data_IF_735477890206
#
_entry.id   IF_735477890206
#
_cell.length_a   1.000
_cell.length_b   1.000
_cell.length_c   1.000
_cell.angle_alpha   90.00
_cell.angle_beta   90.00
_cell.angle_gamma   90.00
#
_symmetry.space_group_name_H-M   'P 1'
#
loop_
_entity.id
_entity.type
_entity.pdbx_description
1 polymer ?
#
# COMPACT_ATOMS: atom_id res chain seq x y z
N UNK A 1 7.71 16.32 25.11
CA UNK A 1 7.32 15.05 24.44
C UNK A 1 5.91 14.96 24.18
N UNK A 2 5.82 14.78 22.70
CA UNK A 2 4.61 14.55 22.43
C UNK A 2 3.88 13.14 22.63
N UNK A 3 2.31 13.10 23.68
CA UNK A 3 2.56 11.11 23.83
C UNK A 3 1.86 11.02 22.83
N UNK A 4 2.93 10.43 21.96
CA UNK A 4 2.28 9.10 21.05
C UNK A 4 2.25 7.89 21.74
N UNK A 5 0.91 7.50 21.57
CA UNK A 5 0.32 5.77 21.95
C UNK A 5 1.55 5.48 21.75
N UNK A 6 2.53 4.84 21.94
CA UNK A 6 3.57 3.71 21.18
C UNK A 6 2.24 2.46 21.40
N UNK A 7 1.99 1.95 19.88
CA UNK A 7 1.19 1.18 19.56
C UNK A 7 2.42 0.14 19.00
N UNK A 8 1.80 -1.43 19.86
CA UNK A 8 2.62 -2.58 19.12
C UNK A 8 2.95 -2.90 17.64
N UNK A 9 3.58 -2.87 17.19
CA UNK A 9 3.55 -3.33 15.45
C UNK A 9 2.38 -4.62 15.86
N UNK A 10 1.53 -4.68 14.70
CA UNK A 10 0.62 -5.63 14.35
C UNK A 10 0.82 -6.74 14.07
N UNK A 11 2.31 -7.44 13.65
CA UNK A 11 2.97 -8.61 14.26
C UNK A 11 2.89 -9.40 15.30
N UNK A 12 3.31 -8.23 16.17
CA UNK A 12 3.78 -8.68 17.65
C UNK A 12 2.05 -8.87 17.91
N UNK A 13 0.80 -8.50 18.17
CA UNK A 13 -0.40 -8.73 18.76
C UNK A 13 -0.42 -10.09 18.07
N UNK A 14 -0.24 -9.82 16.61
CA UNK A 14 -0.47 -11.70 15.90
C UNK A 14 0.29 -12.73 16.87
N UNK A 15 1.47 -12.42 16.94
CA UNK A 15 2.42 -13.69 17.47
C UNK A 15 1.51 -13.99 18.96
N UNK A 16 1.04 -12.81 19.74
CA UNK A 16 0.56 -13.30 20.88
C UNK A 16 -1.26 -13.88 20.61
N UNK A 17 -1.60 -13.71 19.51
CA UNK A 17 -3.16 -14.20 19.33
C UNK A 17 -2.63 -15.63 19.09
N UNK A 18 -1.50 -15.96 17.71
CA UNK A 18 -1.26 -17.26 17.92
C UNK A 18 -0.79 -18.09 18.95
N UNK A 19 -0.23 -17.48 20.02
CA UNK A 19 0.41 -18.31 20.87
C UNK A 19 -1.04 -18.66 22.05
N UNK A 20 -1.34 -17.47 22.58
CA UNK A 20 -1.88 -17.49 23.49
C UNK A 20 -3.81 -17.76 23.39
N UNK A 21 -3.89 -17.95 21.73
CA UNK A 21 -5.48 -17.71 21.37
C UNK A 21 -6.63 -17.20 22.29
N UNK A 22 -7.50 -17.79 22.87
CA UNK A 22 -8.35 -17.39 23.91
C UNK A 22 -7.97 -17.16 25.18
N UNK A 23 -6.56 -17.12 25.24
CA UNK A 23 -6.36 -16.60 26.37
C UNK A 23 -5.88 -15.58 26.53
N UNK A 24 -5.39 -14.87 25.16
CA UNK A 24 -5.26 -13.25 24.92
C UNK A 24 -6.36 -12.68 25.64
N UNK A 25 -7.61 -12.87 25.71
CA UNK A 25 -8.92 -11.70 26.51
C UNK A 25 -8.20 -11.94 27.91
N UNK A 26 -7.67 -12.30 29.05
CA UNK A 26 -7.04 -12.30 29.50
C UNK A 26 -6.04 -11.15 30.12
N UNK A 27 -5.31 -10.78 28.97
CA UNK A 27 -4.40 -9.11 28.99
C UNK A 27 -4.96 -8.23 29.26
N UNK A 28 -6.27 -8.06 28.97
CA UNK A 28 -6.94 -7.04 28.90
C UNK A 28 -6.15 -5.78 28.42
N UNK A 29 -6.95 -4.60 28.13
CA UNK A 29 -6.76 -3.49 27.39
C UNK A 29 -5.51 -2.37 27.95
N UNK A 30 -5.14 -2.82 29.10
CA UNK A 30 -3.53 -1.72 29.40
C UNK A 30 -2.73 -2.53 29.96
N UNK A 31 -1.64 -3.20 28.96
CA UNK A 31 -0.72 -3.48 29.74
C UNK A 31 0.05 -2.81 29.33
N UNK A 32 1.04 -1.69 30.62
CA UNK A 32 1.94 -1.11 30.85
C UNK A 32 3.33 -1.94 30.60
N UNK A 33 3.47 -2.42 28.98
CA UNK A 33 5.09 -2.87 28.67
C UNK A 33 5.52 -4.00 29.40
N UNK A 34 4.91 -5.68 29.00
CA UNK A 34 5.39 -6.59 29.58
C UNK A 34 6.67 -7.23 28.80
N UNK A 35 7.48 -7.21 29.97
CA UNK A 35 9.10 -7.67 29.58
C UNK A 35 8.39 -9.31 28.84
N UNK A 36 8.45 -9.65 28.01
CA UNK A 36 8.57 -10.91 27.45
C UNK A 36 10.32 -11.65 27.41
N UNK A 37 10.78 -12.13 28.25
CA UNK A 37 12.27 -12.78 27.91
C UNK A 37 12.12 -14.10 27.22
N UNK A 38 11.89 -13.86 25.68
CA UNK A 38 12.09 -15.33 24.93
C UNK A 38 12.80 -16.12 25.21
N UNK A 39 14.19 -15.66 25.09
CA UNK A 39 14.69 -17.07 26.11
C UNK A 39 15.00 -18.20 26.77
N UNK A 40 13.88 -17.82 27.54
CA UNK A 40 13.06 -18.59 28.76
C UNK A 40 12.27 -19.17 28.45
N UNK A 41 11.20 -18.54 27.13
CA UNK A 41 10.28 -19.56 27.42
C UNK A 41 10.24 -20.48 26.10
N UNK A 42 9.52 -22.01 26.51
CA UNK A 42 9.17 -23.10 26.17
C UNK A 42 9.53 -22.64 24.58
N UNK A 43 10.22 -23.33 23.53
CA UNK A 43 10.33 -23.16 22.10
C UNK A 43 9.46 -23.57 21.30
N UNK A 44 8.89 -24.45 21.37
CA UNK A 44 7.36 -25.33 21.30
C UNK A 44 6.49 -24.34 21.10
N UNK A 45 5.60 -24.20 22.60
CA UNK A 45 5.09 -23.52 22.65
C UNK A 45 4.87 -21.88 22.09
N UNK A 46 6.16 -21.03 22.12
CA UNK A 46 6.18 -19.79 21.81
C UNK A 46 7.25 -19.65 20.42
N UNK A 47 6.54 -20.83 19.22
CA UNK A 47 7.77 -20.89 18.50
C UNK A 47 8.03 -19.54 17.73
N UNK A 48 6.51 -18.71 17.80
CA UNK A 48 6.73 -17.98 16.24
C UNK A 48 6.98 -16.40 17.46
N UNK A 49 6.36 -16.16 18.66
CA UNK A 49 7.65 -15.11 18.85
C UNK A 49 8.70 -14.92 19.42
N UNK A 50 9.27 -16.07 19.06
CA UNK A 50 11.14 -16.72 19.28
C UNK A 50 11.36 -16.23 18.02
N UNK A 51 10.55 -16.13 16.38
CA UNK A 51 10.69 -16.18 15.50
C UNK A 51 10.87 -14.64 14.84
N UNK A 52 10.25 -14.00 15.44
CA UNK A 52 10.96 -12.42 15.87
C UNK A 52 11.95 -11.99 16.19
N UNK A 53 12.91 -12.50 15.38
CA UNK A 53 14.17 -11.59 15.27
C UNK A 53 14.82 -11.21 13.90
N UNK A 54 15.75 -10.45 13.81
CA UNK A 54 16.49 -10.21 12.25
C UNK A 54 17.85 -11.01 12.43
N UNK A 55 18.06 -12.33 13.05
CA UNK A 55 19.27 -13.20 13.08
C UNK A 55 18.78 -14.74 12.77
N UNK A 56 17.99 -14.97 12.18
CA UNK A 56 17.81 -15.78 11.64
C UNK A 56 18.75 -17.06 10.86
N UNK A 57 19.08 -17.92 11.00
CA UNK A 57 20.06 -18.38 10.31
C UNK A 57 19.72 -19.04 8.77
N UNK A 58 20.23 -19.04 7.95
CA UNK A 58 19.73 -19.55 6.80
C UNK A 58 20.32 -21.24 7.14
N UNK A 59 19.80 -22.13 5.74
CA UNK A 59 19.47 -23.68 6.15
C UNK A 59 18.16 -23.95 6.88
N UNK A 60 18.66 -25.28 7.88
CA UNK A 60 17.54 -25.50 8.77
C UNK A 60 16.24 -24.86 9.28
N UNK A 61 16.78 -23.75 9.94
CA UNK A 61 16.00 -22.77 10.82
C UNK A 61 14.87 -22.03 9.90
N UNK A 62 15.30 -21.20 8.63
CA UNK A 62 14.52 -20.78 7.50
C UNK A 62 13.43 -21.66 7.22
N UNK A 63 14.21 -23.03 6.88
CA UNK A 63 13.16 -23.80 5.98
C UNK A 63 12.09 -24.98 7.18
N UNK A 64 12.22 -24.64 8.07
CA UNK A 64 11.36 -25.28 9.01
C UNK A 64 10.42 -24.25 9.39
N UNK A 65 10.45 -23.16 9.77
CA UNK A 65 9.73 -21.66 9.44
C UNK A 65 8.97 -21.59 8.46
N UNK A 66 9.67 -21.78 7.46
CA UNK A 66 8.68 -21.73 5.84
C UNK A 66 7.64 -23.37 5.98
N UNK A 67 7.72 -24.25 6.42
CA UNK A 67 7.24 -25.25 6.93
C UNK A 67 6.05 -25.44 7.66
N UNK A 68 6.41 -24.72 9.07
CA UNK A 68 5.64 -24.16 9.86
C UNK A 68 4.33 -23.08 9.21
N UNK A 69 5.41 -22.22 8.49
CA UNK A 69 3.84 -21.42 8.03
C UNK A 69 3.01 -22.18 6.71
N UNK A 70 3.62 -23.00 6.03
CA UNK A 70 2.74 -23.50 5.18
C UNK A 70 1.35 -23.67 5.58
N UNK A 71 1.61 -24.90 6.82
CA UNK A 71 0.11 -25.16 7.67
C UNK A 71 -0.84 -24.30 8.00
N UNK A 72 -0.62 -22.91 7.58
CA UNK A 72 -1.55 -22.47 8.56
C UNK A 72 -1.34 -20.74 7.21
N UNK A 73 -1.28 -21.17 6.29
CA UNK A 73 -0.76 -20.47 4.98
C UNK A 73 -2.39 -19.37 4.95
N UNK A 74 -3.67 -19.64 5.29
CA UNK A 74 -4.35 -18.60 5.10
C UNK A 74 -5.07 -17.91 6.33
N UNK A 75 -4.30 -17.78 7.30
CA UNK A 75 -4.64 -17.45 8.54
C UNK A 75 -3.95 -15.79 8.02
N UNK A 76 -4.29 -14.65 8.28
CA UNK A 76 -3.93 -13.32 8.22
C UNK A 76 -3.19 -13.07 9.43
N UNK A 77 -3.16 -14.26 10.73
CA UNK A 77 -2.35 -13.55 11.47
C UNK A 77 -0.57 -13.83 11.49
N UNK A 78 -0.99 -15.40 11.00
CA UNK A 78 0.04 -16.13 10.47
C UNK A 78 1.18 -14.94 9.01
N UNK A 79 0.56 -14.70 8.26
CA UNK A 79 1.01 -13.88 7.13
C UNK A 79 1.33 -12.52 7.83
N UNK A 80 0.73 -11.61 8.60
CA UNK A 80 1.44 -10.41 9.25
C UNK A 80 2.69 -10.88 9.80
N UNK A 81 2.89 -12.00 10.72
CA UNK A 81 4.23 -12.29 11.51
C UNK A 81 5.21 -12.82 10.20
N UNK A 82 4.74 -13.43 9.55
CA UNK A 82 5.64 -13.93 8.40
C UNK A 82 6.36 -12.78 7.70
N UNK A 83 5.27 -11.89 7.20
CA UNK A 83 5.61 -10.59 6.65
C UNK A 83 6.63 -9.81 6.96
N UNK A 84 6.48 -10.11 8.39
CA UNK A 84 7.51 -9.07 9.28
C UNK A 84 9.04 -9.76 9.62
N UNK A 85 8.71 -11.24 10.22
CA UNK A 85 10.03 -11.97 9.82
C UNK A 85 10.95 -12.05 8.57
N UNK A 86 10.41 -12.23 7.27
CA UNK A 86 10.75 -12.16 5.91
C UNK A 86 11.55 -10.99 5.73
N UNK A 87 11.31 -9.57 6.49
CA UNK A 87 11.68 -8.38 5.70
C UNK A 87 12.92 -8.28 7.17
N UNK A 88 12.84 -8.49 8.22
CA UNK A 88 13.66 -8.39 9.02
C UNK A 88 15.07 -8.96 8.83
N UNK A 89 14.48 -10.42 7.64
CA UNK A 89 15.73 -11.25 7.58
C UNK A 89 16.38 -11.40 6.35
N UNK A 90 15.96 -10.49 5.06
CA UNK A 90 15.82 -10.09 3.97
C UNK A 90 17.20 -11.08 3.25
N UNK A 91 18.51 -10.62 3.79
CA UNK A 91 19.50 -11.33 3.45
C UNK A 91 19.76 -13.28 3.60
N UNK A 92 19.46 -13.39 5.14
CA UNK A 92 19.56 -14.89 4.94
C UNK A 92 18.19 -15.74 4.17
N UNK A 93 17.05 -15.11 4.30
CA UNK A 93 16.17 -15.61 3.58
C UNK A 93 16.19 -15.59 1.63
N UNK A 94 17.35 -14.43 1.17
CA UNK A 94 17.50 -14.41 0.45
C UNK A 94 18.69 -15.73 -0.34
N UNK A 95 19.53 -15.69 0.50
CA UNK A 95 20.19 -17.10 0.41
C UNK A 95 19.99 -18.71 0.04
N UNK A 96 18.28 -18.44 0.93
CA UNK A 96 17.79 -19.78 0.63
C UNK A 96 17.06 -19.56 -0.48
N UNK A 97 16.65 -18.04 -0.74
CA UNK A 97 15.79 -17.88 -2.23
C UNK A 97 16.30 -18.75 -3.37
N UNK A 98 17.51 -19.18 -3.70
CA UNK A 98 18.20 -20.27 -4.75
C UNK A 98 17.06 -21.54 -5.03
N UNK A 99 16.33 -21.59 -3.73
CA UNK A 99 15.20 -22.74 -3.37
C UNK A 99 14.01 -22.21 -3.79
N UNK A 100 13.68 -21.37 -4.00
CA UNK A 100 12.11 -20.61 -4.22
C UNK A 100 11.06 -20.68 -5.01
N UNK A 101 11.49 -21.89 -5.95
CA UNK A 101 10.35 -21.77 -6.60
C UNK A 101 9.02 -22.03 -5.76
N UNK A 102 9.23 -22.88 -5.11
CA UNK A 102 7.91 -23.38 -4.10
C UNK A 102 7.09 -22.22 -2.82
N UNK A 103 8.42 -21.28 -2.45
CA UNK A 103 7.50 -19.62 -2.28
C UNK A 103 7.23 -19.08 -3.36
N UNK A 104 7.61 -18.48 -4.39
CA UNK A 104 6.50 -18.01 -5.54
C UNK A 104 5.47 -18.84 -5.68
N UNK A 105 5.53 -20.39 -5.38
CA UNK A 105 4.09 -20.89 -5.56
C UNK A 105 3.12 -20.92 -4.69
N UNK A 106 4.09 -20.58 -3.56
CA UNK A 106 3.03 -20.49 -2.11
C UNK A 106 2.27 -19.06 -2.04
N UNK A 107 2.81 -17.41 -3.08
CA UNK A 107 2.27 -16.27 -3.15
C UNK A 107 1.98 -16.05 -3.98
N UNK A 108 1.88 -17.16 -5.13
CA UNK A 108 2.00 -17.02 -6.55
C UNK A 108 -0.08 -16.37 -7.08
N UNK A 109 -0.82 -17.20 -5.73
CA UNK A 109 -1.87 -16.54 -6.22
C UNK A 109 -2.50 -14.96 -5.61
N UNK A 110 -2.01 -14.68 -4.57
CA UNK A 110 -1.97 -13.55 -3.80
C UNK A 110 -1.49 -12.46 -4.41
N UNK A 111 -0.09 -12.63 -5.31
CA UNK A 111 0.34 -11.72 -5.90
C UNK A 111 -0.35 -11.54 -7.44
N UNK A 112 -0.90 -12.94 -8.09
CA UNK A 112 -1.57 -12.36 -8.77
C UNK A 112 -3.21 -12.03 -9.00
N UNK A 113 -3.69 -12.31 -7.75
CA UNK A 113 -4.95 -11.46 -7.90
C UNK A 113 -4.23 -9.92 -7.31
N UNK A 114 -3.32 -9.64 -6.37
CA UNK A 114 -3.06 -8.47 -5.89
C UNK A 114 -2.84 -7.21 -7.69
N UNK A 115 -1.61 -8.38 -8.55
CA UNK A 115 -1.70 -7.45 -10.08
C UNK A 115 -2.42 -7.43 -10.88
N UNK A 116 -3.55 -8.51 -10.54
CA UNK A 116 -5.28 -8.32 -11.38
C UNK A 116 -5.99 -7.06 -11.09
N UNK A 117 -6.14 -6.70 -9.64
CA UNK A 117 -6.81 -6.05 -9.05
C UNK A 117 -6.07 -4.28 -9.10
N UNK A 118 -4.97 -4.24 -9.39
CA UNK A 118 -4.07 -3.18 -9.46
C UNK A 118 -4.57 -2.81 -10.58
N UNK A 119 -3.83 -3.75 -12.03
CA UNK A 119 -4.52 -3.39 -13.42
C UNK A 119 -5.61 -2.84 -13.58
N UNK A 120 -6.32 -3.70 -13.16
CA UNK A 120 -8.00 -3.62 -13.58
C UNK A 120 -8.36 -2.00 -12.64
N UNK A 121 -8.11 -1.42 -11.42
CA UNK A 121 -7.92 -0.15 -11.05
C UNK A 121 -7.60 0.65 -11.79
N UNK A 122 -6.18 0.54 -12.11
CA UNK A 122 -5.47 1.72 -12.92
C UNK A 122 -6.20 2.34 -14.31
N UNK A 123 -6.54 0.42 -15.03
CA UNK A 123 -7.06 0.52 -15.71
C UNK A 123 -8.73 1.76 -16.09
N UNK A 124 -9.39 1.28 -14.59
CA UNK A 124 -10.59 2.27 -14.40
C UNK A 124 -10.20 3.28 -14.25
N UNK A 125 -9.54 3.67 -13.36
CA UNK A 125 -9.06 5.07 -13.09
C UNK A 125 -8.29 5.70 -14.28
N UNK A 126 -7.33 5.64 -14.72
CA UNK A 126 -6.97 5.97 -15.97
C UNK A 126 -7.92 6.37 -17.05
N UNK A 127 -8.71 5.69 -17.48
CA UNK A 127 -9.84 5.69 -18.85
C UNK A 127 -10.64 6.63 -17.78
N UNK A 128 -11.50 6.78 -17.02
CA UNK A 128 -12.34 7.80 -16.20
C UNK A 128 -11.58 9.30 -16.12
N UNK A 129 -10.21 9.11 -15.03
CA UNK A 129 -9.46 10.56 -15.31
C UNK A 129 -9.09 11.25 -17.15
N UNK A 130 -9.32 10.26 -17.94
CA UNK A 130 -8.74 10.65 -19.68
C UNK A 130 -10.06 10.97 -20.16
N UNK A 131 -11.12 10.52 -19.61
CA UNK A 131 -12.16 10.69 -20.32
C UNK A 131 -12.46 12.47 -19.67
N UNK A 132 -12.64 12.36 -18.49
CA UNK A 132 -13.12 13.47 -18.11
C UNK A 132 -12.03 14.74 -18.07
N UNK A 133 -10.84 14.70 -18.49
CA UNK A 133 -9.91 15.48 -18.67
C UNK A 133 -9.90 15.85 -20.57
N UNK A 134 -10.35 14.81 -21.25
CA UNK A 134 -10.52 14.77 -22.96
C UNK A 134 -11.95 15.94 -23.24
N UNK A 135 -12.67 15.65 -22.23
CA UNK A 135 -14.29 16.29 -22.16
C UNK A 135 -14.20 17.92 -21.49
N UNK A 136 -12.80 17.79 -20.56
CA UNK A 136 -13.13 19.33 -20.37
C UNK A 136 -12.13 20.40 -21.26
N UNK A 137 -10.97 19.48 -21.41
CA UNK A 137 -10.33 19.98 -22.78
C UNK A 137 -11.02 20.62 -23.72
N UNK A 138 -11.62 19.75 -24.44
CA UNK A 138 -12.67 19.56 -25.36
C UNK A 138 -13.62 21.09 -25.60
N UNK A 139 -13.76 21.20 -24.35
CA UNK A 139 -14.89 22.05 -24.12
C UNK A 139 -14.27 23.21 -23.86
N UNK A 140 -13.31 23.84 -23.03
CA UNK A 140 -12.45 24.39 -23.11
C UNK A 140 -11.85 25.48 -24.12
N UNK A 141 -11.08 24.87 -25.21
CA UNK A 141 -10.66 25.03 -26.78
C UNK A 141 -12.17 25.54 -27.22
N UNK A 142 -13.41 24.59 -27.38
CA UNK A 142 -14.12 25.19 -28.15
C UNK A 142 -14.86 26.45 -27.60
N UNK A 143 -15.09 26.65 -26.37
CA UNK A 143 -15.32 28.04 -25.91
C UNK A 143 -14.31 29.35 -26.39
N UNK A 144 -13.40 29.10 -26.58
CA UNK A 144 -11.98 29.70 -26.47
C UNK A 144 -12.34 30.00 -28.29
N UNK A 145 -12.14 29.07 -29.11
CA UNK A 145 -12.71 29.40 -30.44
C UNK A 145 -13.60 30.36 -30.29
N UNK A 146 -14.68 29.87 -30.34
CA UNK A 146 -16.20 30.40 -29.66
C UNK A 146 -16.09 32.00 -29.81
N UNK A 147 -15.38 32.43 -28.79
CA UNK A 147 -15.47 33.63 -28.40
C UNK A 147 -14.09 34.47 -29.17
N UNK A 148 -13.60 34.06 -29.26
CA UNK A 148 -12.31 34.32 -30.55
C UNK A 148 -13.44 34.65 -31.94
N UNK A 149 -13.93 33.83 -32.21
CA UNK A 149 -14.86 33.92 -33.78
C UNK A 149 -15.91 35.07 -33.69
N UNK A 150 -16.40 35.43 -31.97
CA UNK A 150 -16.89 36.19 -31.39
C UNK A 150 -16.31 37.80 -32.05
N UNK A 151 -15.34 37.90 -32.19
CA UNK A 151 -14.44 38.90 -32.18
C UNK A 151 -14.21 39.61 -30.40
N UNK A 152 -14.10 39.01 -29.75
CA UNK A 152 -14.06 39.25 -28.31
C UNK A 152 -12.10 38.95 -28.48
N UNK A 153 -11.83 39.88 -27.72
CA UNK A 153 -10.25 40.27 -27.29
C UNK A 153 -9.93 39.18 -26.06
N UNK A 154 -8.50 38.87 -26.21
CA UNK A 154 -7.80 37.94 -25.17
C UNK A 154 -8.40 38.24 -23.50
N UNK A 155 -8.06 39.27 -23.17
CA UNK A 155 -8.28 39.53 -22.35
C UNK A 155 -10.19 38.97 -21.48
N UNK A 156 -11.03 39.85 -22.39
CA UNK A 156 -12.34 39.55 -22.09
C UNK A 156 -12.47 37.90 -22.49
N UNK A 157 -12.02 37.42 -23.39
CA UNK A 157 -12.16 35.95 -23.88
C UNK A 157 -11.71 35.11 -22.36
N UNK A 158 -10.50 35.48 -21.63
CA UNK A 158 -9.96 34.97 -20.69
C UNK A 158 -10.80 35.07 -19.23
N UNK A 159 -11.10 35.94 -19.02
CA UNK A 159 -12.36 36.51 -17.83
C UNK A 159 -13.32 35.98 -17.70
N UNK A 160 -14.26 35.56 -19.21
CA UNK A 160 -15.30 34.64 -19.49
C UNK A 160 -15.22 33.68 -19.32
N UNK A 161 -13.63 33.05 -19.79
CA UNK A 161 -13.46 31.28 -19.53
C UNK A 161 -13.49 31.20 -18.20
N UNK A 162 -12.53 31.98 -17.10
CA UNK A 162 -12.54 31.82 -16.07
C UNK A 162 -13.93 32.01 -15.25
N UNK A 163 -14.55 32.39 -15.66
CA UNK A 163 -15.87 32.61 -15.03
C UNK A 163 -16.79 31.94 -14.95
N UNK A 164 -16.99 31.32 -15.95
CA UNK A 164 -17.72 30.13 -16.39
C UNK A 164 -17.39 28.55 -16.02
N UNK A 165 -16.19 28.35 -16.01
CA UNK A 165 -15.09 26.97 -15.48
C UNK A 165 -15.02 27.42 -14.14
N UNK A 166 -15.18 28.52 -13.63
CA UNK A 166 -15.29 28.61 -12.08
C UNK A 166 -13.34 28.90 -11.94
N UNK A 167 -12.20 28.53 -12.73
CA UNK A 167 -11.07 28.20 -12.84
C UNK A 167 -10.23 29.55 -11.95
N UNK A 168 -8.78 29.14 -11.71
CA UNK A 168 -8.20 30.05 -11.01
C UNK A 168 -7.67 30.74 -12.36
N UNK A 169 -7.23 32.11 -11.83
CA UNK A 169 -6.21 33.19 -12.93
C UNK A 169 -5.05 32.41 -13.55
N UNK A 170 -4.64 31.13 -13.31
CA UNK A 170 -3.61 30.90 -14.08
C UNK A 170 -3.79 29.81 -14.44
N UNK A 171 -5.19 29.00 -13.71
CA UNK A 171 -5.61 27.97 -14.82
C UNK A 171 -6.08 28.31 -16.11
N UNK A 172 -7.24 29.95 -16.20
CA UNK A 172 -7.52 30.37 -17.43
C UNK A 172 -6.26 30.93 -17.97
N UNK A 173 -5.46 30.89 -17.72
CA UNK A 173 -4.10 31.67 -18.71
C UNK A 173 -3.84 30.61 -19.68
N UNK A 174 -3.45 29.39 -18.60
CA UNK A 174 -2.89 28.28 -19.63
C UNK A 174 -3.75 27.83 -20.40
N UNK A 175 -5.11 27.67 -20.30
CA UNK A 175 -6.20 27.25 -21.24
C UNK A 175 -5.95 28.43 -22.64
N UNK A 176 -5.87 30.00 -22.18
CA UNK A 176 -5.56 30.64 -23.10
C UNK A 176 -4.53 30.49 -23.98
N UNK A 177 -3.36 30.19 -23.20
CA UNK A 177 -1.99 29.97 -23.58
C UNK A 177 -2.01 28.77 -24.88
N UNK A 178 -2.81 27.58 -24.36
CA UNK A 178 -2.88 26.78 -25.51
C UNK A 178 -3.90 26.25 -26.23
N UNK A 179 -4.79 27.02 -26.28
CA UNK A 179 -5.72 26.99 -27.32
C UNK A 179 -6.14 28.59 -28.29
N UNK A 180 -5.56 29.92 -27.77
CA UNK A 180 -5.79 31.21 -28.23
C UNK A 180 -5.14 31.23 -29.75
N UNK A 181 -5.85 31.28 -30.75
CA UNK A 181 -4.82 31.22 -31.69
C UNK A 181 -4.39 32.81 -32.26
N UNK A 182 -3.09 33.35 -32.60
CA UNK A 182 -2.82 34.92 -32.68
C UNK A 182 -3.15 34.93 -34.43
N UNK A 183 -3.91 35.67 -34.32
CA UNK A 183 -4.55 35.82 -35.88
C UNK A 183 -4.08 37.33 -35.95
#
# INVERSE_FOLDING_TARGET
>A
MKNEKLQWHQAFSAALRIILGDEMQYLGDFIPMQFLYLPKLDKEENYWLQSLRNNLKAGEEIRTLMSNYEKNRTSKDYSAVMNLITRANWEQMEVEKKMCDALNELFAEELREADLRGRTEGLKLGKSEGLNLGKSEGLHQAAVETYQEMGLNYQDTRSRIKEKYQLTEDEARKIMEKHWKFT
#
